data_IF_281185420457
#
_entry.id   IF_281185420457
#
_cell.length_a   1.000
_cell.length_b   1.000
_cell.length_c   1.000
_cell.angle_alpha   90.00
_cell.angle_beta   90.00
_cell.angle_gamma   90.00
#
_symmetry.space_group_name_H-M   'P 1'
#
loop_
_entity.id
_entity.type
_entity.pdbx_description
1 polymer ?
#
# COMPACT_ATOMS: atom_id res chain seq x y z
N UNK A 1 39.13 -73.35 -31.30
CA UNK A 1 38.45 -74.41 -30.69
C UNK A 1 38.68 -73.84 -28.65
N UNK A 2 37.95 -74.32 -28.06
CA UNK A 2 37.70 -73.66 -26.52
C UNK A 2 38.63 -74.25 -25.85
N UNK A 3 38.76 -73.49 -24.86
CA UNK A 3 39.15 -73.38 -23.38
C UNK A 3 40.11 -73.95 -22.37
N UNK A 4 41.11 -73.66 -21.62
CA UNK A 4 40.71 -72.69 -20.72
C UNK A 4 41.82 -72.93 -19.36
N UNK A 5 41.77 -72.02 -18.47
CA UNK A 5 42.56 -72.13 -17.31
C UNK A 5 42.43 -71.04 -16.68
N UNK A 6 41.85 -70.27 -15.43
CA UNK A 6 42.20 -69.24 -14.50
C UNK A 6 42.95 -69.89 -13.39
N UNK A 7 43.75 -69.13 -13.14
CA UNK A 7 43.47 -68.92 -10.91
C UNK A 7 44.41 -68.00 -10.94
N UNK A 8 44.40 -66.90 -10.40
CA UNK A 8 44.14 -66.33 -8.56
C UNK A 8 45.98 -66.02 -8.48
N UNK A 9 46.19 -64.69 -8.08
CA UNK A 9 46.96 -64.87 -6.86
C UNK A 9 47.32 -62.90 -6.51
N UNK A 10 46.69 -62.37 -5.76
CA UNK A 10 46.15 -61.28 -4.87
C UNK A 10 47.23 -59.98 -5.07
N UNK A 11 45.96 -59.04 -4.83
CA UNK A 11 45.91 -57.74 -4.59
C UNK A 11 47.21 -56.73 -3.59
N UNK A 12 47.14 -55.56 -4.85
CA UNK A 12 47.76 -54.47 -4.33
C UNK A 12 46.89 -53.11 -4.60
N UNK A 13 46.49 -52.72 -3.64
CA UNK A 13 45.66 -51.85 -3.38
C UNK A 13 46.08 -50.24 -3.79
N UNK A 14 45.23 -49.36 -4.69
CA UNK A 14 45.13 -48.12 -5.39
C UNK A 14 43.65 -47.53 -4.76
N UNK A 15 43.21 -47.02 -3.73
CA UNK A 15 42.79 -46.28 -4.13
C UNK A 15 42.00 -45.06 -5.25
N UNK A 16 41.67 -45.36 -5.92
CA UNK A 16 40.98 -43.86 -6.72
C UNK A 16 39.62 -43.66 -6.32
N UNK A 17 39.65 -42.35 -5.65
CA UNK A 17 38.49 -41.99 -4.97
C UNK A 17 38.15 -41.21 -6.13
N UNK A 18 36.64 -41.78 -6.32
CA UNK A 18 35.60 -41.65 -6.95
C UNK A 18 34.79 -40.06 -6.57
N UNK A 19 35.00 -39.18 -6.69
CA UNK A 19 34.92 -37.93 -6.53
C UNK A 19 33.19 -38.03 -6.77
N UNK A 20 32.34 -38.20 -6.27
CA UNK A 20 30.97 -37.69 -6.09
C UNK A 20 30.66 -36.59 -6.07
N UNK A 21 30.95 -35.71 -7.02
CA UNK A 21 30.35 -34.38 -7.30
C UNK A 21 28.89 -34.26 -7.13
N UNK A 22 28.60 -34.52 -5.67
CA UNK A 22 27.25 -33.82 -5.25
C UNK A 22 27.21 -32.24 -5.57
N UNK A 23 26.06 -32.40 -6.18
CA UNK A 23 25.99 -30.71 -6.50
C UNK A 23 24.52 -30.39 -5.66
N UNK A 24 25.16 -29.73 -4.90
CA UNK A 24 24.01 -29.42 -3.64
C UNK A 24 23.07 -28.89 -4.33
N UNK A 25 21.90 -29.54 -4.99
CA UNK A 25 20.70 -28.47 -5.25
C UNK A 25 20.33 -27.61 -3.90
N UNK A 26 21.01 -26.32 -4.39
CA UNK A 26 20.38 -25.38 -3.26
C UNK A 26 19.01 -25.30 -3.38
N UNK A 27 18.07 -25.45 -2.74
CA UNK A 27 16.72 -25.53 -2.90
C UNK A 27 16.83 -23.93 -1.95
N UNK A 28 16.91 -22.84 -3.06
CA UNK A 28 16.89 -21.52 -2.54
C UNK A 28 15.32 -21.45 -2.06
N UNK A 29 14.76 -21.27 -1.22
CA UNK A 29 13.18 -20.85 -1.13
C UNK A 29 12.68 -20.25 -2.08
N UNK A 30 12.07 -20.66 -3.54
CA UNK A 30 11.25 -19.67 -4.06
C UNK A 30 10.32 -18.69 -3.35
N UNK A 31 11.09 -17.80 -3.09
CA UNK A 31 10.49 -16.75 -2.48
C UNK A 31 8.54 -16.56 -2.84
N UNK A 32 8.10 -16.85 -2.62
CA UNK A 32 6.55 -17.08 -2.89
C UNK A 32 6.14 -15.55 -3.30
N UNK A 33 6.13 -15.71 -4.56
CA UNK A 33 6.51 -14.23 -4.94
C UNK A 33 4.95 -13.57 -5.41
N UNK A 34 5.14 -12.72 -4.18
CA UNK A 34 3.52 -12.01 -3.99
C UNK A 34 2.88 -11.96 -5.45
N UNK A 35 1.55 -11.90 -5.16
CA UNK A 35 0.61 -12.10 -6.28
C UNK A 35 0.17 -10.38 -6.75
N UNK A 36 1.58 -9.67 -6.18
CA UNK A 36 1.45 -8.01 -6.13
C UNK A 36 2.77 -7.70 -7.38
N UNK A 37 3.66 -8.60 -7.55
CA UNK A 37 4.32 -8.74 -8.01
C UNK A 37 4.38 -8.29 -9.75
N UNK A 38 4.78 -7.28 -10.26
CA UNK A 38 4.73 -7.20 -11.71
C UNK A 38 3.69 -7.23 -11.97
N UNK A 39 3.14 -5.91 -11.18
CA UNK A 39 1.45 -5.34 -11.40
C UNK A 39 1.35 -3.77 -11.68
N UNK A 40 0.63 -3.40 -12.22
CA UNK A 40 -0.12 -2.11 -12.07
C UNK A 40 -1.15 -2.12 -11.10
N UNK A 41 -1.27 -1.34 -10.44
CA UNK A 41 -2.64 -1.70 -9.07
C UNK A 41 -3.13 0.12 -9.19
N UNK A 42 -4.21 0.27 -9.35
CA UNK A 42 -5.22 1.06 -8.87
C UNK A 42 -5.77 1.24 -7.28
N UNK A 43 -5.68 2.05 -6.68
CA UNK A 43 -6.18 2.66 -5.56
C UNK A 43 -6.89 3.75 -5.48
N UNK A 44 -8.19 3.76 -4.67
CA UNK A 44 -9.01 4.99 -4.09
C UNK A 44 -9.14 4.82 -2.60
N UNK A 45 -8.56 5.89 -2.03
CA UNK A 45 -9.22 5.95 -0.64
C UNK A 45 -9.53 7.81 -0.28
N UNK A 46 -10.20 7.59 0.62
CA UNK A 46 -10.06 8.95 1.64
C UNK A 46 -8.96 9.72 1.88
N UNK A 47 -9.04 10.72 1.37
CA UNK A 47 -7.93 11.57 1.60
C UNK A 47 -6.69 11.47 0.45
N UNK A 48 -6.28 10.19 -0.28
CA UNK A 48 -5.61 10.38 -0.82
C UNK A 48 -5.99 10.28 -2.16
N UNK A 49 -7.62 10.26 -2.74
CA UNK A 49 -8.13 9.80 -4.09
C UNK A 49 -7.11 8.53 -4.48
N UNK A 50 -7.37 8.72 -6.34
CA UNK A 50 -6.68 7.63 -6.60
C UNK A 50 -5.13 7.89 -7.26
N UNK A 51 -4.38 6.37 -6.70
CA UNK A 51 -3.48 6.66 -6.73
C UNK A 51 -3.05 5.44 -7.74
N UNK A 52 -1.84 5.41 -8.65
CA UNK A 52 -1.58 4.11 -9.46
C UNK A 52 -0.02 3.45 -9.05
N UNK A 53 0.34 2.42 -8.68
CA UNK A 53 1.58 2.23 -8.74
C UNK A 53 1.86 0.66 -9.46
N UNK A 54 2.65 0.87 -10.03
CA UNK A 54 3.75 -0.49 -10.53
C UNK A 54 4.26 -1.04 -9.61
N UNK A 55 4.66 -2.15 -9.03
CA UNK A 55 5.68 -3.14 -8.46
C UNK A 55 6.49 -4.05 -9.22
N UNK A 56 7.15 -3.55 -9.39
CA UNK A 56 8.38 -4.43 -10.47
C UNK A 56 8.83 -5.78 -9.85
N UNK A 57 9.18 -6.38 -10.59
CA UNK A 57 9.70 -7.73 -10.05
C UNK A 57 11.09 -7.67 -9.41
N UNK A 58 11.86 -6.77 -9.85
CA UNK A 58 13.43 -6.20 -9.27
C UNK A 58 12.70 -5.79 -7.42
N UNK A 59 11.97 -5.81 -7.14
CA UNK A 59 11.53 -5.18 -5.62
C UNK A 59 11.17 -3.61 -6.17
N UNK A 60 11.11 -2.52 -7.35
CA UNK A 60 11.11 -1.39 -7.24
C UNK A 60 9.92 -0.76 -7.52
N UNK A 61 9.03 0.20 -6.76
CA UNK A 61 8.34 0.33 -7.04
C UNK A 61 7.98 2.03 -7.92
N UNK A 62 6.85 2.01 -8.74
CA UNK A 62 6.21 3.19 -9.59
C UNK A 62 5.37 4.13 -9.18
N UNK A 63 5.32 4.95 -8.24
CA UNK A 63 3.79 5.41 -7.47
C UNK A 63 3.62 7.06 -8.72
N UNK A 64 2.47 6.38 -9.03
CA UNK A 64 1.97 8.09 -9.79
C UNK A 64 0.88 8.33 -8.75
N UNK A 65 0.87 9.65 -8.21
CA UNK A 65 -0.11 9.97 -7.04
C UNK A 65 -0.50 11.44 -7.25
N UNK A 66 -1.70 12.07 -7.12
CA UNK A 66 -2.28 12.88 -7.50
C UNK A 66 -1.46 14.10 -6.72
N UNK A 67 -1.04 15.37 -7.77
CA UNK A 67 -0.57 16.63 -7.70
C UNK A 67 1.22 16.58 -7.65
N UNK A 68 1.70 15.12 -7.51
CA UNK A 68 2.89 14.64 -8.06
C UNK A 68 3.29 15.37 -9.65
N UNK A 69 4.65 15.86 -9.61
CA UNK A 69 5.29 16.42 -10.95
C UNK A 69 6.27 15.31 -11.56
N UNK A 70 5.93 14.46 -10.56
CA UNK A 70 7.34 12.92 -10.50
C UNK A 70 6.61 11.97 -10.69
N UNK A 71 7.18 10.94 -11.25
CA UNK A 71 6.64 9.34 -10.64
C UNK A 71 7.64 9.08 -9.79
N UNK A 72 7.29 8.90 -8.61
CA UNK A 72 8.38 8.75 -7.39
C UNK A 72 8.37 7.20 -7.69
N UNK A 73 9.77 7.24 -7.67
CA UNK A 73 10.58 5.66 -7.74
C UNK A 73 10.49 5.18 -6.36
N UNK A 74 11.03 4.46 -5.60
CA UNK A 74 11.01 3.45 -4.31
C UNK A 74 11.08 2.26 -4.68
N UNK A 75 11.13 1.10 -3.13
CA UNK A 75 11.78 0.08 -2.88
C UNK A 75 9.82 -0.06 -2.32
N UNK A 76 9.90 -1.57 -2.77
CA UNK A 76 8.69 -2.39 -2.08
C UNK A 76 9.43 -3.94 -1.25
N UNK A 77 8.71 -4.44 -0.71
CA UNK A 77 8.90 -5.76 -0.41
C UNK A 77 7.34 -6.32 0.15
N UNK A 78 7.29 -7.53 0.63
CA UNK A 78 6.25 -8.12 1.45
C UNK A 78 6.85 -9.29 2.71
N UNK A 79 6.60 -8.58 4.04
CA UNK A 79 7.27 -9.59 4.89
C UNK A 79 5.88 -10.27 5.85
N UNK A 80 6.16 -11.47 5.64
CA UNK A 80 4.42 -11.72 6.59
C UNK A 80 3.40 -11.61 5.56
N UNK A 81 2.66 -11.24 6.22
CA UNK A 81 1.40 -10.14 6.00
C UNK A 81 1.39 -9.49 5.75
N UNK A 82 2.65 -8.52 6.01
CA UNK A 82 2.88 -7.34 5.06
C UNK A 82 3.52 -7.00 3.90
N UNK A 83 2.92 -5.36 3.80
CA UNK A 83 3.21 -5.25 2.42
C UNK A 83 4.14 -3.56 2.96
N UNK A 84 5.80 -3.42 2.81
CA UNK A 84 6.19 -2.10 2.91
C UNK A 84 7.34 -1.60 1.79
N UNK A 85 7.07 0.09 1.81
CA UNK A 85 7.59 0.84 0.96
C UNK A 85 8.56 1.21 1.95
N UNK A 86 9.61 2.38 0.59
CA UNK A 86 10.55 2.95 0.71
C UNK A 86 10.87 3.79 -0.33
N UNK A 87 10.35 4.92 0.20
CA UNK A 87 10.54 6.05 -1.33
C UNK A 87 11.86 7.23 -0.42
N UNK A 88 12.14 7.95 -1.91
CA UNK A 88 13.36 8.47 -1.24
C UNK A 88 13.14 9.70 -0.01
N UNK A 89 14.15 9.65 0.49
CA UNK A 89 14.38 10.76 1.35
C UNK A 89 13.76 11.77 1.28
N UNK A 90 14.06 12.82 0.25
CA UNK A 90 12.91 14.06 0.17
C UNK A 90 11.68 14.00 -0.32
N UNK A 91 11.03 12.46 0.45
CA UNK A 91 9.42 12.68 0.45
C UNK A 91 9.01 12.80 1.06
N UNK A 92 8.04 13.22 1.25
CA UNK A 92 6.65 13.56 2.29
C UNK A 92 4.87 12.89 1.97
N UNK A 93 4.39 12.34 2.35
CA UNK A 93 3.06 12.01 2.50
C UNK A 93 2.51 12.57 3.15
N UNK A 94 1.45 13.81 2.76
CA UNK A 94 0.74 14.99 3.58
C UNK A 94 -0.47 14.48 4.54
N UNK A 95 -0.40 13.23 3.91
CA UNK A 95 -2.53 12.62 4.86
C UNK A 95 -1.58 11.78 6.00
N UNK A 96 -0.23 11.09 6.08
CA UNK A 96 0.39 10.27 6.88
C UNK A 96 1.58 10.83 7.40
N UNK A 97 1.98 11.98 6.96
CA UNK A 97 2.67 13.34 7.44
C UNK A 97 4.12 12.24 7.61
N UNK A 98 4.36 11.05 7.13
CA UNK A 98 5.58 10.46 7.01
C UNK A 98 6.29 10.80 6.31
N UNK A 99 7.98 10.54 6.53
CA UNK A 99 8.62 11.20 5.49
C UNK A 99 9.51 9.66 4.89
N UNK A 100 10.00 10.14 3.67
CA UNK A 100 11.00 8.91 2.83
C UNK A 100 12.02 8.71 3.86
N UNK A 101 12.74 7.64 3.02
CA UNK A 101 13.77 7.05 3.32
C UNK A 101 13.89 5.97 4.34
N UNK A 102 12.79 5.60 5.06
CA UNK A 102 12.66 4.61 5.82
C UNK A 102 11.39 3.47 5.28
N UNK A 103 11.85 2.45 5.72
CA UNK A 103 10.37 1.16 5.44
C UNK A 103 9.22 1.36 6.10
N UNK A 104 7.99 2.11 5.51
CA UNK A 104 6.66 2.08 6.12
C UNK A 104 5.86 1.09 5.57
N UNK A 105 5.31 0.32 6.57
CA UNK A 105 4.92 -0.89 6.67
C UNK A 105 3.13 -0.76 6.67
N UNK A 106 2.95 -1.60 5.87
CA UNK A 106 1.26 -1.58 6.29
C UNK A 106 0.60 -3.47 6.44
N UNK A 107 -0.34 -3.33 7.08
CA UNK A 107 -1.09 -4.44 6.58
C UNK A 107 -1.31 -5.30 4.73
N UNK A 108 -1.16 -6.32 4.23
CA UNK A 108 -1.50 -6.69 2.68
C UNK A 108 -2.94 -6.21 2.60
N UNK A 109 -3.97 -6.83 3.78
CA UNK A 109 -5.13 -6.76 3.80
C UNK A 109 -5.52 -5.44 3.58
N UNK A 110 -5.35 -4.20 4.36
CA UNK A 110 -5.46 -3.17 4.26
C UNK A 110 -4.79 -2.59 3.04
N UNK A 111 -4.13 -2.67 2.33
CA UNK A 111 -3.37 -2.52 1.10
C UNK A 111 -4.52 -2.78 -0.19
N UNK A 112 -4.62 -4.63 0.11
CA UNK A 112 -5.68 -5.00 -0.52
C UNK A 112 -7.08 -3.99 -0.67
N UNK A 113 -7.68 -3.89 0.73
CA UNK A 113 -8.64 -2.70 0.53
C UNK A 113 -9.34 -2.11 -0.06
N UNK A 114 -8.07 -0.87 -0.54
CA UNK A 114 -8.12 0.21 -1.26
C UNK A 114 -7.76 0.10 -2.77
N UNK A 115 -7.36 -1.42 -3.20
CA UNK A 115 -7.06 -1.29 -4.73
C UNK A 115 -8.15 -1.48 -5.41
N UNK A 116 -8.75 -0.79 -6.51
CA UNK A 116 -10.04 -1.04 -6.85
C UNK A 116 -9.88 -1.79 -8.41
N UNK A 117 -8.78 -1.88 -8.65
CA UNK A 117 -8.44 -2.34 -10.34
C UNK A 117 -6.81 -2.91 -9.92
N UNK A 118 -6.23 -4.28 -10.41
CA UNK A 118 -5.27 -4.94 -10.67
C UNK A 118 -4.81 -5.20 -12.25
N UNK A 119 -3.57 -4.91 -12.76
CA UNK A 119 -3.45 -5.36 -14.28
C UNK A 119 -1.90 -5.70 -14.33
N UNK A 120 -1.61 -6.99 -14.91
CA UNK A 120 -0.41 -8.04 -15.00
C UNK A 120 0.53 -6.99 -15.41
N UNK A 121 1.97 -6.72 -15.49
CA UNK A 121 2.94 -5.64 -16.04
C UNK A 121 2.46 -4.52 -15.92
N UNK A 122 3.46 -3.46 -16.25
CA UNK A 122 3.54 -2.11 -16.53
C UNK A 122 2.61 -0.92 -17.60
N UNK A 123 1.69 -1.82 -17.52
CA UNK A 123 0.43 -1.29 -18.22
C UNK A 123 0.46 -0.05 -18.68
N UNK A 124 1.16 1.42 -17.79
CA UNK A 124 1.22 2.70 -18.51
C UNK A 124 2.79 2.97 -18.74
N UNK A 125 3.28 2.14 -18.77
CA UNK A 125 4.48 2.94 -19.12
C UNK A 125 5.80 3.26 -17.44
N UNK A 126 4.89 2.99 -16.31
CA UNK A 126 5.62 4.06 -14.96
C UNK A 126 7.01 3.54 -14.70
N UNK A 127 7.57 2.96 -15.18
CA UNK A 127 8.91 2.74 -15.04
C UNK A 127 9.87 3.16 -16.14
N UNK A 128 9.94 3.50 -17.19
CA UNK A 128 10.35 3.95 -18.02
C UNK A 128 10.20 5.56 -17.99
N UNK A 129 9.90 6.04 -17.16
CA UNK A 129 9.43 7.62 -16.99
C UNK A 129 9.80 8.06 -15.91
N UNK A 130 9.87 9.52 -15.85
CA UNK A 130 11.04 10.51 -14.88
C UNK A 130 9.67 11.20 -14.18
N UNK A 131 8.38 11.90 -15.13
CA UNK A 131 7.41 12.66 -15.30
C UNK A 131 5.88 11.72 -15.79
N UNK A 132 4.91 11.77 -14.53
CA UNK A 132 3.55 11.61 -15.38
C UNK A 132 3.47 11.80 -16.74
N UNK A 133 2.28 10.95 -17.64
CA UNK A 133 2.04 11.31 -18.55
C UNK A 133 0.77 12.99 -18.63
N UNK A 134 0.34 12.73 -17.00
CA UNK A 134 -0.49 14.04 -16.96
C UNK A 134 -0.67 14.33 -15.35
N UNK A 135 -0.80 15.83 -15.01
CA UNK A 135 -1.23 15.24 -13.72
C UNK A 135 -2.37 14.78 -13.27
N UNK A 136 -2.65 13.86 -12.56
CA UNK A 136 -3.39 13.00 -11.71
C UNK A 136 -4.49 13.50 -10.57
N UNK A 137 -5.57 13.57 -11.57
CA UNK A 137 -6.90 13.82 -10.64
C UNK A 137 -7.06 13.33 -9.69
N UNK A 138 -7.41 13.80 -8.29
CA UNK A 138 -7.87 12.80 -6.74
C UNK A 138 -9.19 11.85 -7.20
N UNK A 139 -10.13 12.45 -8.29
CA UNK A 139 -11.33 11.92 -8.89
C UNK A 139 -10.83 10.37 -8.80
N UNK A 140 -11.93 9.56 -8.58
CA UNK A 140 -12.02 8.11 -9.03
C UNK A 140 -12.02 7.81 -10.76
N UNK A 141 -11.59 7.14 -11.21
CA UNK A 141 -11.19 6.55 -12.50
C UNK A 141 -10.80 5.13 -12.87
N UNK A 142 -10.66 4.87 -14.15
CA UNK A 142 -10.56 3.28 -14.00
C UNK A 142 -8.71 3.44 -14.88
N UNK A 143 -8.15 1.92 -14.48
CA UNK A 143 -7.15 1.69 -15.37
C UNK A 143 -7.28 2.18 -16.84
N UNK A 144 -8.27 1.87 -17.17
CA UNK A 144 -8.75 1.12 -18.95
C UNK A 144 -8.83 2.79 -19.59
N UNK A 145 -9.75 3.90 -18.75
CA UNK A 145 -9.46 5.07 -18.82
C UNK A 145 -8.00 5.90 -18.75
N UNK A 146 -6.91 5.71 -17.65
CA UNK A 146 -5.79 5.81 -17.93
C UNK A 146 -4.79 5.56 -19.08
N UNK A 147 -5.09 4.16 -19.30
CA UNK A 147 -4.63 3.80 -19.98
C UNK A 147 -4.80 4.23 -21.59
N UNK A 148 -6.29 4.66 -21.99
CA UNK A 148 -6.65 5.17 -23.32
C UNK A 148 -5.63 6.34 -23.10
N UNK A 149 -6.19 7.60 -22.07
CA UNK A 149 -5.31 8.37 -22.02
C UNK A 149 -4.16 8.67 -22.38
N UNK A 150 -3.10 8.24 -21.45
CA UNK A 150 -1.64 7.58 -21.92
C UNK A 150 -1.33 7.38 -23.04
N UNK A 151 -1.99 6.23 -24.09
CA UNK A 151 -1.92 6.22 -25.22
C UNK A 151 -2.22 7.13 -26.42
N UNK A 152 -3.57 8.23 -26.44
CA UNK A 152 -4.07 9.76 -26.99
C UNK A 152 -3.09 10.31 -26.62
N UNK A 153 -2.51 10.87 -25.60
CA UNK A 153 -1.96 12.02 -25.10
C UNK A 153 -3.16 12.99 -24.31
N UNK A 154 -4.40 12.59 -24.36
CA UNK A 154 -5.68 13.56 -23.41
C UNK A 154 -5.63 12.86 -22.57
N UNK A 155 -6.20 13.57 -21.76
CA UNK A 155 -6.70 13.59 -20.36
C UNK A 155 -7.40 12.42 -19.96
N UNK A 156 -7.67 11.97 -19.12
CA UNK A 156 -8.52 10.58 -19.12
C UNK A 156 -10.18 11.69 -19.33
N UNK A 157 -10.81 10.45 -20.00
CA UNK A 157 -12.11 10.92 -19.91
C UNK A 157 -12.64 10.57 -18.10
N UNK A 158 -13.08 11.15 -17.30
CA UNK A 158 -13.60 10.89 -16.43
C UNK A 158 -14.67 9.96 -15.86
N UNK A 159 -15.10 9.42 -15.42
CA UNK A 159 -16.21 8.63 -15.38
C UNK A 159 -17.41 10.03 -14.80
N UNK A 160 -18.45 10.17 -15.26
CA UNK A 160 -19.52 11.57 -15.05
C UNK A 160 -18.97 11.46 -13.56
N UNK A 161 -18.97 12.30 -12.70
CA UNK A 161 -18.94 11.92 -10.78
C UNK A 161 -19.84 11.51 -10.48
N UNK A 162 -19.66 10.23 -10.76
CA UNK A 162 -20.96 9.20 -10.18
C UNK A 162 -21.60 9.71 -9.03
N UNK A 163 -22.58 9.81 -9.86
CA UNK A 163 -24.26 10.67 -9.05
C UNK A 163 -23.37 11.23 -7.62
N UNK A 164 -23.26 12.90 -7.37
CA UNK A 164 -22.64 12.48 -6.27
C UNK A 164 -23.38 12.33 -5.43
N UNK A 165 -23.07 11.28 -4.26
CA UNK A 165 -23.91 10.64 -3.62
C UNK A 165 -24.87 11.88 -2.86
N UNK A 166 -26.12 11.72 -2.49
CA UNK A 166 -26.70 12.57 -2.34
C UNK A 166 -26.26 12.90 -0.70
N UNK A 167 -26.72 13.91 -0.02
CA UNK A 167 -26.41 14.19 1.63
C UNK A 167 -27.22 12.82 2.06
N UNK A 168 -28.29 12.46 1.81
CA UNK A 168 -29.12 11.22 2.21
C UNK A 168 -28.11 10.19 1.78
N UNK A 169 -27.63 9.57 0.97
CA UNK A 169 -26.79 8.74 0.60
C UNK A 169 -25.45 8.64 1.49
N UNK A 170 -24.74 9.77 1.81
CA UNK A 170 -23.72 10.05 2.28
C UNK A 170 -23.81 10.32 3.42
N UNK A 171 -25.15 10.26 4.27
CA UNK A 171 -25.41 10.30 5.72
C UNK A 171 -25.73 9.27 6.39
N UNK A 172 -26.46 8.04 4.69
CA UNK A 172 -26.99 6.48 5.13
C UNK A 172 -25.26 5.43 5.27
N UNK A 173 -23.84 6.61 4.55
CA UNK A 173 -22.94 5.94 5.20
C UNK A 173 -22.48 6.44 6.13
N UNK A 174 -22.37 7.43 6.71
CA UNK A 174 -21.70 8.27 7.91
C UNK A 174 -22.01 7.27 9.21
N UNK A 175 -23.67 7.26 9.34
CA UNK A 175 -24.83 6.09 10.54
C UNK A 175 -24.21 4.63 9.92
N UNK A 176 -23.61 3.87 8.83
CA UNK A 176 -23.58 2.65 9.10
C UNK A 176 -21.67 2.46 9.22
N UNK A 177 -20.84 3.64 9.16
CA UNK A 177 -19.65 3.19 9.74
C UNK A 177 -19.91 3.87 11.41
N UNK A 178 -20.66 4.59 11.94
CA UNK A 178 -20.78 4.60 13.38
C UNK A 178 -21.30 3.46 13.73
N UNK A 179 -22.14 3.07 13.03
CA UNK A 179 -22.95 2.06 13.68
C UNK A 179 -22.02 0.79 13.75
N UNK A 180 -21.44 0.43 12.92
CA UNK A 180 -20.62 -0.82 12.94
C UNK A 180 -19.06 -0.40 13.38
N UNK A 181 -18.85 0.84 13.94
CA UNK A 181 -17.64 1.19 14.68
C UNK A 181 -16.53 0.07 15.44
N UNK A 182 -17.59 -0.71 16.24
CA UNK A 182 -17.21 -1.92 17.54
C UNK A 182 -17.02 -3.26 16.66
N UNK A 183 -17.68 -3.28 15.51
CA UNK A 183 -18.07 -4.57 14.91
C UNK A 183 -16.65 -5.70 14.43
N UNK A 184 -15.29 -4.73 14.24
CA UNK A 184 -14.28 -5.21 13.89
C UNK A 184 -13.02 -3.98 13.78
N UNK A 185 -11.68 -4.19 13.82
CA UNK A 185 -10.64 -3.65 13.47
C UNK A 185 -10.37 -2.39 12.39
N UNK A 186 -10.89 -3.15 11.08
CA UNK A 186 -11.37 -2.08 10.24
C UNK A 186 -12.36 -1.00 10.20
N UNK A 187 -13.36 -1.47 10.57
CA UNK A 187 -14.67 -0.94 11.39
C UNK A 187 -13.99 0.25 12.50
N UNK A 188 -13.29 -0.02 13.37
CA UNK A 188 -12.82 0.73 14.21
C UNK A 188 -12.00 1.85 13.97
N UNK A 189 -11.00 1.79 13.15
CA UNK A 189 -10.06 2.75 12.24
C UNK A 189 -10.96 3.56 11.53
N UNK A 190 -11.98 3.01 10.43
CA UNK A 190 -12.84 3.89 9.61
C UNK A 190 -13.88 4.71 10.49
N UNK A 191 -14.38 4.53 11.59
CA UNK A 191 -15.15 5.01 12.41
C UNK A 191 -13.64 6.32 13.13
N UNK A 192 -13.09 5.95 13.24
CA UNK A 192 -12.47 6.66 13.96
C UNK A 192 -11.48 8.34 13.16
N UNK A 193 -11.00 7.72 11.64
CA UNK A 193 -11.40 8.69 10.83
C UNK A 193 -12.36 9.68 10.66
N UNK A 194 -13.64 9.23 10.62
CA UNK A 194 -14.64 10.05 10.29
C UNK A 194 -15.18 10.77 11.51
N UNK A 195 -14.38 10.40 13.46
CA UNK A 195 -14.85 11.50 14.65
C UNK A 195 -13.54 12.46 14.31
N UNK A 196 -12.29 12.08 13.71
CA UNK A 196 -11.10 13.00 13.55
C UNK A 196 -11.11 13.85 12.95
N UNK A 197 -12.40 14.14 11.61
CA UNK A 197 -12.36 14.07 10.15
C UNK A 197 -13.65 15.33 10.53
N UNK A 198 -14.84 14.70 11.15
CA UNK A 198 -16.13 15.33 10.95
C UNK A 198 -16.25 14.82 10.05
N UNK A 199 -15.75 14.68 9.17
CA UNK A 199 -16.93 13.90 7.82
C UNK A 199 -16.28 12.60 6.42
N UNK A 200 -17.02 12.40 5.79
CA UNK A 200 -16.76 11.38 4.75
C UNK A 200 -17.13 11.93 3.24
N UNK A 201 -16.15 11.91 2.73
CA UNK A 201 -16.57 12.57 1.16
C UNK A 201 -16.77 13.34 0.73
N UNK A 202 -16.34 14.77 1.90
CA UNK A 202 -16.59 16.06 1.80
C UNK A 202 -17.72 16.30 2.23
N UNK A 203 -19.02 15.45 2.47
CA UNK A 203 -20.06 15.83 3.56
C UNK A 203 -19.83 15.74 4.89
N UNK A 204 -19.61 16.88 6.04
CA UNK A 204 -20.46 16.55 7.17
C UNK A 204 -20.92 15.32 8.00
N UNK A 205 -20.56 14.57 8.69
CA UNK A 205 -20.83 12.77 8.96
C UNK A 205 -21.20 13.44 10.80
N UNK A 206 -20.14 13.45 11.29
CA UNK A 206 -19.83 14.12 13.10
C UNK A 206 -19.60 15.36 13.41
N UNK A 207 -19.76 15.26 14.57
CA UNK A 207 -19.40 16.22 15.17
C UNK A 207 -17.78 15.75 15.34
N UNK A 208 -16.84 16.68 15.00
CA UNK A 208 -15.63 16.10 15.31
C UNK A 208 -15.31 15.71 16.97
N UNK A 209 -14.72 14.63 17.27
CA UNK A 209 -14.49 13.95 18.56
C UNK A 209 -13.31 13.44 18.52
N UNK A 210 -12.76 13.78 18.56
CA UNK A 210 -10.81 13.15 18.98
C UNK A 210 -11.14 12.46 19.94
N UNK A 211 -11.56 12.50 21.34
CA UNK A 211 -11.14 11.45 21.70
C UNK A 211 -11.89 9.89 21.69
N UNK A 212 -13.26 10.13 21.17
CA UNK A 212 -13.80 9.00 20.22
C UNK A 212 -13.18 8.43 19.41
N UNK A 213 -12.41 9.34 18.43
CA UNK A 213 -11.56 8.66 17.74
C UNK A 213 -10.03 7.91 18.34
N UNK A 214 -9.49 8.69 19.14
CA UNK A 214 -7.83 7.98 19.53
C UNK A 214 -8.60 6.77 20.31
N UNK A 215 -9.63 7.12 21.31
CA UNK A 215 -10.39 5.53 21.56
C UNK A 215 -10.82 4.52 20.81
N UNK A 216 -11.05 4.61 19.92
CA UNK A 216 -11.83 3.49 18.39
C UNK A 216 -9.86 3.26 18.02
N UNK A 217 -8.36 4.39 17.96
CA UNK A 217 -7.66 3.58 17.17
C UNK A 217 -6.72 2.76 18.26
N UNK A 218 -7.29 2.99 19.79
CA UNK A 218 -6.38 2.74 20.75
C UNK A 218 -7.05 0.46 21.00
N UNK A 219 -8.94 0.62 20.70
CA UNK A 219 -9.34 -0.62 20.39
C UNK A 219 -8.78 -1.41 19.54
N UNK A 220 -8.56 -0.51 18.34
CA UNK A 220 -8.13 -1.35 17.33
C UNK A 220 -6.57 -1.74 17.44
N UNK A 221 -5.94 -1.32 18.60
CA UNK A 221 -4.41 -1.63 18.48
C UNK A 221 -3.65 -1.15 17.49
N UNK A 222 -4.37 0.59 16.60
CA UNK A 222 -3.57 0.71 15.72
C UNK A 222 -2.78 2.09 15.74
N UNK A 223 -1.76 1.55 15.90
CA UNK A 223 0.01 2.65 17.15
C UNK A 223 -0.07 3.75 15.98
N UNK A 224 -0.16 3.29 14.45
CA UNK A 224 0.46 4.31 13.13
C UNK A 224 -0.67 5.24 12.93
N UNK A 225 -1.79 5.52 13.12
CA UNK A 225 -2.69 5.89 12.84
C UNK A 225 -3.07 7.07 13.82
N UNK A 226 -2.73 6.89 15.21
CA UNK A 226 -2.98 7.06 16.34
C UNK A 226 -1.49 8.09 16.70
N UNK A 227 -0.38 7.67 16.11
CA UNK A 227 0.90 8.59 16.27
C UNK A 227 0.41 9.68 14.96
N UNK A 228 0.34 9.23 14.08
CA UNK A 228 -0.16 10.08 12.50
C UNK A 228 -1.38 11.35 13.36
N UNK A 229 -2.65 11.03 13.59
CA UNK A 229 -3.44 11.98 14.41
C UNK A 229 -2.85 12.81 15.30
N UNK A 230 -2.27 12.51 16.60
CA UNK A 230 -1.19 13.06 17.39
C UNK A 230 -0.42 14.21 16.19
N UNK A 231 0.02 13.94 15.53
CA UNK A 231 0.89 14.87 14.99
C UNK A 231 0.03 15.97 14.26
N UNK A 232 -1.12 15.38 13.39
CA UNK A 232 -2.02 16.10 12.59
C UNK A 232 -3.09 17.44 13.63
N UNK A 233 -3.11 15.91 14.79
CA UNK A 233 -3.90 17.13 16.12
C UNK A 233 -3.08 18.63 16.44
N UNK A 234 -1.62 18.66 16.49
CA UNK A 234 -0.83 19.31 17.31
C UNK A 234 -1.14 20.46 16.20
N UNK A 235 -0.54 19.46 14.90
CA UNK A 235 -0.66 21.08 13.78
C UNK A 235 -2.27 21.76 13.90
N UNK A 236 -3.21 21.21 13.70
CA UNK A 236 -4.47 21.92 13.88
C UNK A 236 -4.47 23.17 14.96
N UNK A 237 -3.83 22.81 16.42
CA UNK A 237 -4.37 23.54 17.40
C UNK A 237 -2.73 24.52 16.77
N UNK A 238 -2.03 24.62 16.53
CA UNK A 238 -1.04 25.27 16.48
C UNK A 238 -1.30 26.40 15.47
N UNK A 239 -2.11 26.26 14.22
CA UNK A 239 -2.88 26.48 13.16
C UNK A 239 -4.27 27.70 13.96
N UNK A 240 -4.46 27.74 15.67
CA UNK A 240 -5.69 28.17 16.19
C UNK A 240 -6.71 27.30 16.03
N UNK A 241 -7.04 26.19 16.01
CA UNK A 241 -7.95 25.64 15.72
C UNK A 241 -8.72 25.37 17.34
N UNK A 242 -9.27 25.98 18.30
CA UNK A 242 -9.95 25.70 19.87
C UNK A 242 -10.46 24.26 20.17
N UNK A 243 -11.00 23.58 19.06
CA UNK A 243 -11.16 22.35 19.64
C UNK A 243 -9.96 21.54 19.44
N UNK A 244 -9.27 21.46 18.79
CA UNK A 244 -7.76 20.75 18.53
C UNK A 244 -6.87 20.92 19.99
N UNK A 245 -6.87 22.60 19.94
CA UNK A 245 -6.29 22.89 21.30
C UNK A 245 -6.54 22.18 22.95
N UNK A 246 -7.68 22.60 22.82
CA UNK A 246 -8.94 21.86 24.00
C UNK A 246 -8.37 20.08 24.13
N UNK A 247 -8.21 19.67 22.91
CA UNK A 247 -8.63 18.16 22.59
C UNK A 247 -7.14 17.54 22.95
N UNK A 248 -5.92 18.16 22.62
CA UNK A 248 -4.70 18.08 23.47
C UNK A 248 -4.30 17.97 25.03
N UNK A 249 -5.06 19.20 25.83
CA UNK A 249 -4.97 19.29 27.03
C UNK A 249 -6.06 18.32 27.48
N UNK A 250 -6.86 17.91 27.22
CA UNK A 250 -8.24 16.85 27.51
C UNK A 250 -7.18 15.65 27.44
N UNK A 251 -6.81 15.07 26.39
CA UNK A 251 -6.28 13.85 26.10
C UNK A 251 -4.53 13.75 26.87
N UNK A 252 -3.58 15.25 27.56
CA UNK A 252 -2.42 14.68 27.94
C UNK A 252 -1.64 14.65 26.44
N UNK A 253 -1.54 15.20 25.24
CA UNK A 253 -0.69 14.89 24.04
C UNK A 253 -0.61 16.18 23.78
#
# INVERSE_FOLDING_TARGET
MYFGGLLVITVSMRRLFAGLLLFGLSSFPALAQSSLVNKTQLFFGPGHGTQVEYLAKGGTSYLWYPGNRVILRGDWKTEGNRICFRYGANTYNPVTGQRGATWSCQLLSEHRRFMTESRTGDVLGLAGRDKPPFTLDSRQVTLAALITAVETGRKPEMPPPGKAITNAEADALCKAVVANADRSRADQVAAAHLYFHGMHMGSRCVRHDYAKSFALLDAAGDTIWRANFIRLLRERARGGMPDAQTALRRLGL
#
